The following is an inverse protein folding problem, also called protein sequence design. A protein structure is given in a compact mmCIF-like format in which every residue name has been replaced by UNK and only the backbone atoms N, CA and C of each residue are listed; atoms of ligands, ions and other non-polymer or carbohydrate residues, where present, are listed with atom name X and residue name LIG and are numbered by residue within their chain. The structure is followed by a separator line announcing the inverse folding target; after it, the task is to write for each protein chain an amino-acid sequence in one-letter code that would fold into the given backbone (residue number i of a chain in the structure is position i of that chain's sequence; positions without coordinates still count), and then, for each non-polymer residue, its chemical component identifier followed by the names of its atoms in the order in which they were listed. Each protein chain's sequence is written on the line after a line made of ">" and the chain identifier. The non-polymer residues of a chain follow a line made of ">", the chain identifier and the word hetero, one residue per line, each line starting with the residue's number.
data_IF_136502395758
#
_entry.id   IF_136502395758
#
_cell.length_a   1.000
_cell.length_b   1.000
_cell.length_c   1.000
_cell.angle_alpha   90.00
_cell.angle_beta   90.00
_cell.angle_gamma   90.00
#
_symmetry.space_group_name_H-M   'P 1'
#
loop_
_entity.id
_entity.type
_entity.pdbx_description
1 polymer ?
#
# COMPACT_ATOMS: atom_id res chain seq x y z
N UNK A 1 -4.57 -5.09 32.94
CA UNK A 1 -3.71 -6.42 32.37
C UNK A 1 -2.35 -6.35 32.99
N UNK A 2 -1.89 -7.62 33.53
CA UNK A 2 -0.34 -7.35 33.49
C UNK A 2 0.53 -7.93 32.41
N UNK A 3 1.48 -7.74 32.36
CA UNK A 3 2.47 -7.97 30.58
C UNK A 3 2.17 -9.36 30.64
N UNK A 4 2.27 -10.29 31.94
CA UNK A 4 2.38 -11.65 31.80
C UNK A 4 0.97 -12.28 31.37
N UNK A 5 -0.23 -11.33 31.17
CA UNK A 5 -1.58 -12.21 30.93
C UNK A 5 -1.35 -11.93 28.87
N UNK A 6 -0.82 -10.58 29.40
CA UNK A 6 -0.69 -10.24 27.43
C UNK A 6 0.30 -11.05 26.35
N UNK A 7 1.03 -11.51 26.96
CA UNK A 7 2.16 -12.61 26.51
C UNK A 7 2.17 -13.71 26.72
N UNK A 8 1.04 -14.22 27.65
CA UNK A 8 0.21 -15.20 27.75
C UNK A 8 -0.68 -15.22 26.41
N UNK A 9 -2.08 -14.65 26.60
CA UNK A 9 -2.36 -14.57 25.09
C UNK A 9 -2.16 -14.51 23.96
N UNK A 10 -1.03 -13.69 24.04
CA UNK A 10 -0.42 -13.63 22.46
C UNK A 10 0.38 -14.97 21.68
N UNK A 11 0.90 -15.75 22.95
CA UNK A 11 1.11 -17.03 23.01
C UNK A 11 0.49 -18.38 22.62
N UNK A 12 -0.73 -17.88 23.33
CA UNK A 12 -1.54 -19.25 22.89
C UNK A 12 -2.46 -18.73 21.42
N UNK A 13 -2.36 -17.32 21.35
CA UNK A 13 -3.14 -17.16 19.63
C UNK A 13 -2.38 -17.43 18.68
N UNK A 14 -0.89 -17.39 19.24
CA UNK A 14 0.14 -17.70 17.78
C UNK A 14 0.29 -19.32 17.73
N UNK A 15 0.00 -20.08 18.79
CA UNK A 15 -0.10 -21.55 18.81
C UNK A 15 -1.47 -21.98 17.89
N UNK A 16 -2.46 -21.18 18.49
CA UNK A 16 -3.63 -21.76 16.98
C UNK A 16 -3.94 -21.19 15.97
N UNK A 17 -2.67 -19.58 15.75
CA UNK A 17 -2.71 -20.18 14.24
C UNK A 17 -1.97 -20.93 13.47
N UNK A 18 -0.92 -21.65 13.90
CA UNK A 18 0.32 -22.90 13.99
C UNK A 18 -0.77 -23.97 13.47
N UNK A 19 -1.83 -24.01 14.53
CA UNK A 19 -2.62 -25.37 14.22
C UNK A 19 -3.68 -25.20 12.95
N UNK A 20 -4.01 -23.73 12.95
CA UNK A 20 -4.74 -24.07 11.69
C UNK A 20 -4.23 -23.79 10.56
N UNK A 21 -3.04 -23.14 10.61
CA UNK A 21 -2.53 -23.11 9.13
C UNK A 21 -2.16 -24.89 9.16
N UNK A 22 -1.99 -25.89 10.13
CA UNK A 22 -1.47 -27.17 9.67
C UNK A 22 -2.42 -27.90 8.95
N UNK A 23 -3.64 -27.56 9.65
CA UNK A 23 -5.03 -28.04 9.19
C UNK A 23 -5.58 -27.93 7.77
N UNK A 24 -5.03 -26.55 7.43
CA UNK A 24 -5.25 -25.82 6.44
C UNK A 24 -4.37 -26.11 5.34
N UNK A 25 -3.33 -26.47 5.31
CA UNK A 25 -2.32 -26.80 4.78
C UNK A 25 -2.51 -28.30 4.21
N UNK A 26 -2.92 -29.59 5.53
CA UNK A 26 -3.44 -30.71 4.85
C UNK A 26 -4.80 -30.80 4.34
N UNK A 27 -5.64 -30.04 4.41
CA UNK A 27 -7.16 -30.20 3.77
C UNK A 27 -6.44 -30.05 2.25
N UNK A 28 -6.01 -28.84 2.01
CA UNK A 28 -5.19 -28.40 0.79
C UNK A 28 -4.32 -29.14 0.15
N UNK A 29 -3.81 -30.49 0.43
CA UNK A 29 -2.38 -31.07 0.51
C UNK A 29 -2.79 -31.67 -0.97
N UNK A 30 -3.30 -32.38 -1.58
CA UNK A 30 -3.77 -32.72 -2.98
C UNK A 30 -3.56 -31.63 -4.23
N UNK A 31 -4.03 -30.25 -3.60
CA UNK A 31 -3.72 -29.04 -4.60
C UNK A 31 -2.45 -28.60 -4.40
N UNK A 32 -1.95 -28.58 -3.27
CA UNK A 32 -0.53 -28.49 -2.99
C UNK A 32 0.29 -28.78 -4.05
N UNK A 33 0.26 -30.65 -4.14
CA UNK A 33 0.69 -31.31 -4.93
C UNK A 33 0.32 -31.18 -6.42
N UNK A 34 -0.46 -30.99 -7.10
CA UNK A 34 -1.05 -30.23 -7.99
C UNK A 34 -0.23 -29.43 -8.74
N UNK A 35 -0.09 -28.40 -7.53
CA UNK A 35 0.84 -27.26 -7.80
C UNK A 35 1.85 -27.14 -8.06
N UNK A 36 2.63 -27.63 -7.20
CA UNK A 36 3.87 -28.31 -7.40
C UNK A 36 4.47 -28.79 -8.48
N UNK A 37 3.45 -30.10 -8.80
CA UNK A 37 3.73 -30.41 -10.77
C UNK A 37 3.69 -29.35 -11.59
N UNK A 38 2.61 -28.47 -11.52
CA UNK A 38 2.48 -27.34 -12.47
C UNK A 38 3.79 -26.46 -12.69
N UNK A 39 3.92 -25.87 -11.74
CA UNK A 39 5.24 -25.07 -11.24
C UNK A 39 5.99 -26.03 -11.64
N UNK A 40 6.90 -26.99 -11.86
CA UNK A 40 7.54 -27.91 -12.09
C UNK A 40 8.16 -27.66 -13.59
N UNK A 41 6.29 -27.39 -14.36
CA UNK A 41 6.81 -27.39 -15.39
C UNK A 41 7.05 -25.97 -16.16
N UNK A 42 6.87 -25.05 -15.48
CA UNK A 42 7.28 -23.90 -15.65
C UNK A 42 8.32 -23.65 -14.91
N UNK A 43 9.69 -24.43 -14.56
CA UNK A 43 11.24 -24.10 -13.76
C UNK A 43 11.11 -24.22 -12.55
N UNK A 44 9.75 -24.02 -12.06
CA UNK A 44 9.77 -23.77 -10.66
C UNK A 44 9.40 -25.16 -9.50
N UNK A 45 10.75 -25.32 -8.72
CA UNK A 45 11.02 -26.44 -7.78
C UNK A 45 10.73 -25.52 -5.84
N UNK A 46 9.26 -25.88 -5.62
CA UNK A 46 8.54 -25.81 -4.31
C UNK A 46 8.91 -26.89 -3.71
N UNK A 47 9.26 -26.67 -2.53
CA UNK A 47 9.04 -27.53 -1.67
C UNK A 47 7.98 -27.20 -0.23
N UNK A 48 7.22 -28.50 0.86
CA UNK A 48 6.48 -28.00 1.34
C UNK A 48 6.53 -27.08 2.52
N UNK A 49 8.04 -26.87 2.47
CA UNK A 49 8.02 -25.11 3.22
C UNK A 49 7.80 -23.97 3.10
N UNK A 50 7.50 -24.09 1.14
CA UNK A 50 7.14 -22.91 0.69
C UNK A 50 5.86 -22.43 0.89
N UNK A 51 5.26 -23.62 1.48
CA UNK A 51 3.46 -23.00 1.50
C UNK A 51 3.60 -22.73 3.16
N UNK A 52 2.25 -22.12 3.11
CA UNK A 52 1.91 -21.24 4.13
C UNK A 52 0.48 -21.03 4.16
N UNK A 53 -0.34 -20.72 5.31
CA UNK A 53 -1.62 -20.34 5.52
C UNK A 53 -1.67 -19.42 6.49
N UNK A 54 -2.42 -18.10 5.91
CA UNK A 54 -3.10 -16.86 7.05
C UNK A 54 -4.66 -16.90 6.32
N UNK A 55 -5.27 -16.45 7.58
CA UNK A 55 -6.65 -16.13 7.01
C UNK A 55 -6.42 -15.48 6.00
N UNK A 56 -6.19 -13.80 5.80
CA UNK A 56 -6.17 -12.98 5.02
C UNK A 56 -5.70 -13.40 3.46
N UNK A 57 -5.03 -14.65 3.11
CA UNK A 57 -4.16 -15.07 2.05
C UNK A 57 -4.55 -16.66 1.86
N UNK A 58 -5.59 -17.17 2.07
CA UNK A 58 -5.75 -18.58 2.03
C UNK A 58 -4.20 -19.23 1.98
N UNK A 59 -4.34 -20.53 1.52
CA UNK A 59 -3.03 -21.05 1.11
C UNK A 59 -2.23 -20.04 0.17
N UNK A 60 -1.22 -20.63 0.54
CA UNK A 60 0.21 -19.42 0.16
C UNK A 60 1.08 -19.93 -0.91
N UNK A 61 1.80 -20.19 -1.44
CA UNK A 61 3.04 -20.78 -2.30
C UNK A 61 3.94 -19.35 -2.09
N UNK A 62 5.42 -19.56 -1.81
CA UNK A 62 6.08 -18.40 -1.64
C UNK A 62 7.51 -19.06 -2.39
N UNK A 63 7.78 -18.35 -3.56
CA UNK A 63 9.31 -18.38 -3.95
C UNK A 63 9.80 -17.21 -4.72
N UNK A 64 10.91 -16.90 -4.57
CA UNK A 64 11.32 -15.69 -5.79
C UNK A 64 11.20 -15.65 -7.20
N UNK A 65 10.36 -14.54 -7.45
CA UNK A 65 10.12 -14.35 -8.60
C UNK A 65 9.08 -15.49 -9.25
N UNK A 66 8.08 -16.38 -7.97
CA UNK A 66 7.12 -17.40 -8.98
C UNK A 66 6.27 -17.32 -9.11
N UNK A 67 5.55 -15.95 -9.52
CA UNK A 67 4.76 -15.33 -10.27
C UNK A 67 5.38 -15.12 -11.57
N UNK A 68 6.58 -14.30 -11.70
CA UNK A 68 7.21 -14.57 -13.20
C UNK A 68 6.87 -15.50 -13.73
N UNK A 69 7.43 -16.53 -13.03
CA UNK A 69 7.92 -18.05 -13.57
C UNK A 69 6.43 -18.75 -13.94
N UNK A 70 5.38 -18.44 -13.60
CA UNK A 70 3.78 -18.89 -14.02
C UNK A 70 3.35 -18.04 -15.27
N UNK A 71 3.21 -16.92 -14.70
CA UNK A 71 2.33 -15.93 -15.81
C UNK A 71 3.37 -15.64 -17.09
N UNK A 72 2.63 -15.88 -18.31
CA UNK A 72 3.24 -15.59 -19.77
C UNK A 72 2.92 -13.78 -20.17
N UNK A 73 2.61 -12.91 -19.30
CA UNK A 73 2.30 -11.54 -18.86
C UNK A 73 4.09 -11.12 -18.32
N UNK A 74 4.64 -10.42 -18.72
CA UNK A 74 5.66 -9.76 -18.03
C UNK A 74 5.36 -8.20 -17.53
N UNK A 75 6.23 -7.98 -16.66
CA UNK A 75 6.72 -6.58 -16.44
C UNK A 75 7.27 -5.62 -17.42
N UNK A 76 6.54 -4.32 -17.00
CA UNK A 76 7.69 -3.36 -17.81
C UNK A 76 8.92 -3.36 -16.96
N UNK A 77 10.26 -3.38 -17.80
CA UNK A 77 11.52 -3.59 -17.36
C UNK A 77 12.08 -2.20 -16.41
N UNK A 78 11.23 -1.31 -17.13
CA UNK A 78 12.08 0.26 -16.75
C UNK A 78 11.12 0.32 -15.22
N UNK A 79 9.93 0.03 -14.66
CA UNK A 79 9.36 0.32 -13.55
C UNK A 79 8.57 -0.69 -12.61
N UNK A 80 8.15 -1.94 -13.35
CA UNK A 80 7.96 -3.11 -12.71
C UNK A 80 7.01 -3.25 -12.93
N UNK A 81 5.86 -2.52 -13.31
CA UNK A 81 4.82 -2.91 -13.65
C UNK A 81 3.66 -3.47 -14.60
N UNK A 82 3.03 -3.86 -13.97
CA UNK A 82 2.31 -5.24 -15.02
C UNK A 82 0.96 -4.21 -15.81
N UNK A 83 1.23 -4.32 -17.17
CA UNK A 83 -0.08 -3.16 -17.89
C UNK A 83 -1.40 -4.41 -17.92
N UNK A 84 -2.44 -3.23 -17.50
CA UNK A 84 -3.59 -3.88 -16.95
C UNK A 84 -4.26 -4.39 -17.79
N UNK A 85 -4.01 -3.80 -19.46
CA UNK A 85 -4.81 -4.27 -20.81
C UNK A 85 -3.81 -5.94 -20.93
N UNK A 86 -2.78 -6.25 -20.46
CA UNK A 86 -2.18 -7.85 -20.75
C UNK A 86 -2.21 -8.78 -19.59
N UNK A 87 -2.79 -7.94 -18.47
CA UNK A 87 -3.13 -8.71 -17.47
C UNK A 87 -4.50 -9.29 -17.63
N UNK A 88 -5.31 -8.80 -17.80
CA UNK A 88 -6.76 -8.44 -18.55
C UNK A 88 -7.38 -10.07 -19.52
N UNK A 89 -6.36 -10.07 -19.85
CA UNK A 89 -6.72 -11.24 -21.27
C UNK A 89 -5.98 -13.07 -20.65
N UNK A 90 -5.43 -12.93 -19.23
CA UNK A 90 -4.75 -14.11 -18.81
C UNK A 90 -5.62 -14.39 -17.86
N UNK A 91 -5.77 -13.48 -16.96
CA UNK A 91 -6.28 -13.38 -15.41
C UNK A 91 -7.80 -12.62 -15.65
N UNK A 92 -8.34 -12.68 -14.97
CA UNK A 92 -9.86 -12.79 -13.87
C UNK A 92 -9.89 -11.67 -12.59
N UNK A 93 -10.85 -11.09 -12.34
CA UNK A 93 -11.12 -10.16 -10.69
C UNK A 93 -11.44 -11.70 -10.07
N UNK A 94 -10.76 -11.88 -8.82
CA UNK A 94 -10.11 -13.29 -8.29
C UNK A 94 -11.39 -13.09 -6.87
N UNK A 95 -11.49 -14.03 -5.87
CA UNK A 95 -12.41 -14.36 -4.95
C UNK A 95 -12.21 -12.99 -4.07
N UNK A 96 -11.46 -12.53 -3.72
CA UNK A 96 -11.46 -11.20 -2.45
C UNK A 96 -10.53 -9.93 -3.43
N UNK A 97 -10.44 -8.59 -2.69
CA UNK A 97 -9.99 -8.02 -3.19
C UNK A 97 -8.42 -8.24 -3.02
N UNK A 98 -7.90 -7.38 -3.99
CA UNK A 98 -6.30 -7.42 -4.77
C UNK A 98 -5.83 -8.58 -4.76
N UNK A 99 -6.83 -9.54 -5.45
CA UNK A 99 -6.46 -10.77 -5.85
C UNK A 99 -7.06 -10.60 -7.46
N UNK A 100 -5.97 -11.81 -8.10
CA UNK A 100 -6.69 -11.95 -9.79
C UNK A 100 -6.62 -13.23 -10.11
N UNK A 101 -7.32 -13.88 -10.75
CA UNK A 101 -7.86 -15.49 -10.62
C UNK A 101 -7.29 -16.04 -11.95
N UNK A 102 -6.20 -16.47 -11.80
CA UNK A 102 -5.71 -17.82 -13.14
C UNK A 102 -6.36 -18.63 -13.12
N UNK A 103 -6.00 -19.72 -13.87
CA UNK A 103 -6.35 -21.33 -14.29
C UNK A 103 -5.89 -22.11 -13.09
N UNK A 104 -4.60 -21.98 -12.77
CA UNK A 104 -3.88 -22.72 -11.70
C UNK A 104 -3.61 -21.97 -10.28
N UNK A 105 -3.41 -20.71 -10.47
CA UNK A 105 -3.51 -19.74 -9.18
C UNK A 105 -4.29 -18.35 -9.25
N UNK A 106 -3.77 -17.93 -7.95
CA UNK A 106 -4.12 -16.14 -8.10
C UNK A 106 -3.47 -16.02 -7.78
N UNK A 107 -3.14 -15.20 -8.58
CA UNK A 107 -2.08 -13.51 -8.43
C UNK A 107 -2.55 -12.42 -7.51
N UNK A 108 -1.79 -11.72 -6.58
CA UNK A 108 -2.02 -11.00 -6.13
C UNK A 108 -1.51 -9.82 -6.44
N UNK A 109 -2.33 -8.00 -5.88
CA UNK A 109 -1.71 -7.11 -5.85
C UNK A 109 -0.17 -7.20 -4.79
N UNK A 110 0.53 -6.09 -4.92
CA UNK A 110 1.73 -6.34 -4.35
C UNK A 110 1.86 -6.04 -3.03
N UNK A 111 2.44 -6.16 -2.14
CA UNK A 111 1.95 -6.34 -0.63
C UNK A 111 2.27 -4.97 0.22
N UNK A 112 2.63 -4.08 -0.89
CA UNK A 112 2.43 -2.36 -0.16
C UNK A 112 1.23 -1.68 -0.07
N UNK A 113 0.34 -2.46 -1.28
CA UNK A 113 -1.28 -2.31 -0.95
C UNK A 113 -1.90 -2.85 0.50
N UNK A 114 -1.23 -3.52 1.06
CA UNK A 114 -2.03 -4.29 2.52
C UNK A 114 -1.59 -3.38 3.60
N UNK A 115 -2.55 -3.33 4.52
CA UNK A 115 -2.84 -2.46 5.50
C UNK A 115 -1.00 -2.79 6.48
N UNK A 116 -0.79 -1.06 6.72
CA UNK A 116 0.61 -0.95 7.33
C UNK A 116 1.91 -1.89 6.05
N UNK A 117 1.17 -1.39 5.16
CA UNK A 117 2.26 -2.24 3.98
C UNK A 117 2.95 -3.81 4.22
N UNK A 118 1.88 -4.65 5.51
CA UNK A 118 2.31 -5.89 5.85
C UNK A 118 2.39 -7.01 5.20
N UNK A 119 2.86 -7.72 4.82
CA UNK A 119 3.17 -9.48 4.33
C UNK A 119 1.84 -10.10 4.00
N UNK A 120 1.38 -10.02 5.81
CA UNK A 120 0.33 -10.93 5.92
C UNK A 120 -0.91 -9.81 6.78
N UNK A 121 -0.89 -8.49 6.32
CA UNK A 121 -2.23 -7.37 6.10
C UNK A 121 -3.02 -7.82 5.03
N UNK A 122 -4.48 -7.02 5.75
CA UNK A 122 -5.52 -7.59 4.45
C UNK A 122 -5.19 -6.30 3.78
N UNK A 123 -6.47 -6.38 2.25
CA UNK A 123 -6.35 -5.51 1.41
C UNK A 123 -6.81 -4.05 1.66
N UNK A 124 -7.70 -4.06 3.03
CA UNK A 124 -8.61 -2.85 3.40
C UNK A 124 -7.13 -2.08 3.55
N UNK A 125 -6.95 -0.90 3.31
CA UNK A 125 -8.25 0.20 2.85
C UNK A 125 -8.60 -0.04 1.14
N UNK A 126 -9.55 0.42 0.50
CA UNK A 126 -10.36 0.02 -1.07
C UNK A 126 -9.56 0.39 -2.03
N UNK A 127 -8.15 1.00 -2.01
CA UNK A 127 -7.36 1.50 -3.01
C UNK A 127 -7.25 0.84 -4.25
N UNK A 128 -7.30 -0.71 -4.19
CA UNK A 128 -7.07 -1.55 -4.85
C UNK A 128 -8.19 -1.66 -5.90
N UNK A 129 -9.28 -2.00 -4.90
CA UNK A 129 -10.12 -2.35 -5.28
C UNK A 129 -11.30 -0.95 -6.51
N UNK A 130 -10.99 0.50 -5.92
CA UNK A 130 -11.02 1.14 -7.16
C UNK A 130 -10.10 1.68 -7.75
N UNK A 131 -8.50 1.31 -7.92
CA UNK A 131 -7.71 1.18 -8.80
C UNK A 131 -8.54 0.30 -9.56
N UNK A 132 -8.87 -0.89 -9.65
CA UNK A 132 -9.19 -1.77 -10.27
C UNK A 132 -10.06 -1.44 -11.44
N UNK A 133 -11.34 -1.59 -10.93
CA UNK A 133 -12.50 -0.63 -11.20
C UNK A 133 -12.56 0.68 -12.00
N UNK A 134 -11.67 1.93 -11.75
CA UNK A 134 -11.10 2.54 -12.18
C UNK A 134 -11.08 1.98 -13.90
N UNK A 135 -11.88 2.87 -14.55
CA UNK A 135 -11.70 2.99 -15.99
C UNK A 135 -12.48 4.16 -16.94
N UNK A 136 -11.26 4.26 -17.69
CA UNK A 136 -11.96 5.80 -18.98
C UNK A 136 -11.29 5.75 -20.44
N UNK A 137 -11.91 6.14 -21.07
CA UNK A 137 -11.10 6.03 -22.60
C UNK A 137 -9.77 6.91 -22.95
N UNK A 138 -9.15 5.93 -23.14
CA UNK A 138 -7.83 6.29 -23.54
C UNK A 138 -6.72 6.12 -22.29
N UNK A 139 -6.96 5.39 -20.81
CA UNK A 139 -6.51 5.30 -20.02
C UNK A 139 -5.46 4.23 -19.92
N UNK A 140 -4.00 3.99 -19.97
CA UNK A 140 -3.21 3.46 -19.81
C UNK A 140 -3.04 3.47 -18.80
N UNK A 141 -3.56 1.61 -17.49
CA UNK A 141 -3.26 1.59 -16.20
C UNK A 141 -2.32 0.64 -16.02
N UNK A 142 -1.40 0.44 -15.23
CA UNK A 142 -0.31 -0.49 -14.87
C UNK A 142 -0.01 -0.76 -13.17
N UNK A 143 0.17 -1.95 -13.04
CA UNK A 143 0.08 -2.09 -11.10
C UNK A 143 1.28 -3.28 -11.01
N UNK A 144 1.67 -3.06 -9.92
CA UNK A 144 2.46 -4.10 -9.20
C UNK A 144 1.87 -5.48 -8.58
N UNK A 145 2.21 -6.45 -8.96
CA UNK A 145 1.70 -7.57 -8.51
C UNK A 145 2.70 -8.65 -7.20
N UNK A 146 2.43 -9.13 -6.44
CA UNK A 146 3.32 -9.65 -5.39
C UNK A 146 4.49 -10.73 -6.40
N UNK A 147 5.21 -10.72 -6.66
CA UNK A 147 6.15 -11.69 -7.61
C UNK A 147 6.63 -12.79 -6.54
N UNK A 148 6.49 -12.66 -5.76
CA UNK A 148 7.38 -13.81 -4.94
C UNK A 148 5.98 -15.19 -4.13
N UNK A 149 5.14 -14.26 -4.51
CA UNK A 149 3.94 -15.22 -3.67
C UNK A 149 2.66 -15.33 -4.76
N UNK A 150 1.88 -16.43 -4.84
CA UNK A 150 0.99 -16.48 -5.16
C UNK A 150 -0.05 -17.67 -4.55
N UNK A 151 -1.64 -17.48 -4.50
CA UNK A 151 -2.46 -18.42 -3.60
C UNK A 151 -2.87 -19.41 -5.13
N UNK A 152 -3.13 -20.95 -3.89
CA UNK A 152 -3.09 -21.95 -4.96
C UNK A 152 -4.34 -22.73 -4.58
N UNK A 153 -5.50 -21.97 -3.41
CA UNK A 153 -6.72 -22.72 -2.53
C UNK A 153 -7.33 -21.88 -3.78
N UNK A 154 -7.57 -22.03 -5.14
CA UNK A 154 -8.40 -20.94 -6.06
C UNK A 154 -9.87 -21.11 -5.22
N UNK A 155 -10.47 -22.16 -4.72
CA UNK A 155 -12.17 -21.79 -4.33
C UNK A 155 -12.09 -21.44 -2.60
N UNK A 156 -10.77 -21.06 -2.20
CA UNK A 156 -10.55 -21.01 -0.75
C UNK A 156 -11.87 -19.67 -0.58
N UNK A 157 -12.01 -19.84 0.69
CA UNK A 157 -12.39 -18.77 1.79
C UNK A 157 -11.81 -17.31 1.09
N UNK A 158 -12.40 -16.28 0.92
CA UNK A 158 -12.10 -14.90 1.35
C UNK A 158 -12.05 -14.44 2.70
N UNK A 159 -10.98 -13.58 2.35
CA UNK A 159 -11.23 -12.49 4.30
C UNK A 159 -12.04 -11.01 3.59
N UNK A 160 -13.03 -10.84 4.14
CA UNK A 160 -13.77 -9.48 3.77
C UNK A 160 -13.52 -8.32 4.85
N UNK A 161 -12.52 -7.13 4.80
CA UNK A 161 -12.85 -6.35 5.26
C UNK A 161 -13.67 -4.88 4.93
N UNK A 162 -14.83 -4.33 5.69
CA UNK A 162 -15.55 -3.64 5.07
C UNK A 162 -15.17 -1.99 5.55
N UNK A 163 -13.84 -1.82 5.98
CA UNK A 163 -13.83 -0.88 6.49
C UNK A 163 -13.78 0.57 5.56
N UNK A 164 -14.59 1.20 5.45
CA UNK A 164 -14.66 2.58 4.94
C UNK A 164 -14.05 3.76 5.02
N UNK A 165 -13.39 4.03 3.99
CA UNK A 165 -12.66 5.39 4.18
C UNK A 165 -13.16 6.40 2.81
N UNK A 166 -13.39 7.37 2.89
CA UNK A 166 -14.02 8.62 1.85
C UNK A 166 -13.14 9.69 1.90
N UNK A 167 -12.90 9.76 1.19
CA UNK A 167 -12.04 11.00 0.40
C UNK A 167 -13.10 12.66 1.02
N UNK A 168 -12.18 13.26 2.10
CA UNK A 168 -12.60 14.78 1.42
C UNK A 168 -13.26 15.55 0.19
N UNK A 169 -14.48 16.56 0.63
CA UNK A 169 -14.56 17.48 -0.17
C UNK A 169 -12.88 18.44 -0.60
N UNK A 170 -12.59 18.80 -2.62
CA UNK A 170 -11.90 19.36 -2.15
C UNK A 170 -11.98 20.61 -3.37
N UNK A 171 -10.80 21.30 -3.05
CA UNK A 171 -10.99 22.42 -4.34
C UNK A 171 -10.29 22.23 -5.19
N UNK A 172 -11.67 22.01 -6.46
CA UNK A 172 -11.03 21.46 -7.98
C UNK A 172 -10.82 22.54 -8.74
N UNK A 173 -10.43 23.71 -7.80
CA UNK A 173 -9.42 25.00 -8.59
C UNK A 173 -8.03 24.57 -8.74
N UNK A 174 -7.39 23.22 -9.20
CA UNK A 174 -6.18 22.84 -8.72
C UNK A 174 -4.97 24.15 -9.54
N UNK A 175 -6.08 25.00 -10.95
CA UNK A 175 -5.09 25.94 -11.00
C UNK A 175 -5.09 27.29 -9.91
N UNK A 176 -5.81 27.64 -8.88
CA UNK A 176 -5.65 28.11 -7.70
C UNK A 176 -4.33 28.04 -6.53
N UNK A 177 -4.04 26.36 -6.50
CA UNK A 177 -3.24 26.18 -5.60
C UNK A 177 -2.12 26.93 -6.09
N UNK A 178 -1.56 27.12 -4.39
CA UNK A 178 -0.10 27.87 -4.48
C UNK A 178 1.02 26.89 -4.84
N UNK A 179 1.64 27.47 -5.59
CA UNK A 179 3.48 26.62 -5.51
C UNK A 179 3.81 26.37 -3.99
N UNK A 180 4.88 25.78 -3.52
CA UNK A 180 5.68 25.52 -2.42
C UNK A 180 5.07 23.80 -1.76
N UNK A 181 5.62 23.42 -0.34
CA UNK A 181 5.45 22.91 0.76
C UNK A 181 5.23 23.12 1.71
N UNK A 182 3.83 22.55 2.09
CA UNK A 182 3.28 21.57 2.97
C UNK A 182 3.64 20.41 3.57
N UNK A 183 4.00 20.56 5.03
CA UNK A 183 4.21 19.50 5.88
C UNK A 183 3.48 19.37 7.04
N UNK A 184 2.73 18.47 6.89
CA UNK A 184 1.39 18.23 8.40
C UNK A 184 2.00 17.47 8.84
N UNK A 185 1.75 16.89 10.47
CA UNK A 185 2.10 16.33 11.35
C UNK A 185 0.85 15.73 12.29
N UNK A 186 0.71 15.00 12.82
CA UNK A 186 -0.20 14.43 14.10
C UNK A 186 -0.16 15.02 14.61
N UNK A 187 -1.20 15.67 15.89
CA UNK A 187 -1.30 16.52 17.33
C UNK A 187 -0.20 16.05 17.48
N UNK A 188 1.02 16.91 18.50
CA UNK A 188 2.54 17.15 19.28
C UNK A 188 1.70 16.15 20.24
N UNK A 189 0.65 16.73 20.57
CA UNK A 189 0.11 16.59 21.98
C UNK A 189 -0.42 15.20 22.30
N UNK A 190 -0.44 14.44 21.25
CA UNK A 190 -1.00 12.75 21.10
C UNK A 190 0.28 11.89 21.48
N UNK A 191 0.03 10.91 22.67
CA UNK A 191 0.64 10.09 22.80
C UNK A 191 1.63 9.03 21.24
N UNK A 192 2.55 8.34 21.33
CA UNK A 192 2.91 7.42 20.27
C UNK A 192 1.71 6.31 20.07
N UNK A 193 1.07 5.90 20.84
CA UNK A 193 -0.04 4.60 20.93
C UNK A 193 -1.54 5.31 20.01
N UNK A 194 -1.17 6.34 20.00
CA UNK A 194 -2.77 7.18 19.86
C UNK A 194 -2.44 7.31 18.76
N UNK A 195 -0.75 7.89 18.22
CA UNK A 195 -0.60 7.91 16.73
C UNK A 195 -0.80 6.74 16.08
N UNK A 196 0.25 6.01 16.24
CA UNK A 196 0.17 4.49 16.17
C UNK A 196 -2.10 4.00 15.80
N UNK A 197 -2.84 4.46 16.21
CA UNK A 197 -4.16 3.95 16.57
C UNK A 197 -4.75 4.49 15.27
N UNK A 198 -4.85 5.67 15.43
CA UNK A 198 -5.47 7.10 14.48
C UNK A 198 -4.60 7.37 13.55
N UNK A 199 -3.53 7.61 13.42
CA UNK A 199 -3.11 7.87 12.13
C UNK A 199 -2.33 6.87 11.87
N UNK A 200 -2.38 5.89 11.81
CA UNK A 200 -1.72 4.57 11.58
C UNK A 200 -0.33 4.68 11.05
N UNK A 201 0.41 4.91 12.48
CA UNK A 201 1.60 5.59 12.63
C UNK A 201 2.41 6.66 11.06
N UNK A 202 1.41 7.28 11.43
CA UNK A 202 2.27 8.65 10.40
C UNK A 202 2.80 9.54 11.03
N UNK A 203 4.28 9.92 10.67
CA UNK A 203 5.62 10.62 11.41
C UNK A 203 4.91 12.47 10.77
N UNK A 204 4.67 12.34 9.15
CA UNK A 204 4.15 13.07 8.55
C UNK A 204 4.00 12.94 7.42
N UNK A 205 2.87 14.12 6.82
CA UNK A 205 2.80 13.94 5.08
C UNK A 205 3.54 15.14 4.95
N UNK A 206 4.26 15.33 4.23
CA UNK A 206 4.93 16.54 2.78
C UNK A 206 4.72 16.00 1.59
N UNK A 207 4.41 17.34 1.56
CA UNK A 207 3.55 17.74 -0.17
C UNK A 207 4.15 18.75 -1.05
N UNK A 208 4.13 18.65 -1.89
CA UNK A 208 4.84 19.77 -2.77
C UNK A 208 3.77 20.02 -4.02
N UNK A 209 3.85 21.25 -4.39
CA UNK A 209 3.42 21.85 -5.19
C UNK A 209 4.11 22.50 -6.43
N UNK A 210 4.90 22.47 -7.56
CA UNK A 210 5.68 22.65 -8.85
C UNK A 210 4.95 22.99 -10.16
N UNK A 211 5.48 24.03 -10.72
CA UNK A 211 4.77 24.08 -12.14
C UNK A 211 6.02 24.06 -13.17
N UNK A 212 6.02 23.49 -14.26
CA UNK A 212 6.86 24.22 -15.40
C UNK A 212 6.15 24.31 -16.67
N UNK A 213 6.17 25.32 -17.31
CA UNK A 213 5.23 25.68 -18.24
C UNK A 213 3.93 25.66 -17.42
N UNK A 214 2.72 24.89 -18.62
CA UNK A 214 1.32 24.47 -18.26
C UNK A 214 1.19 23.78 -17.42
N UNK A 215 2.20 22.69 -17.02
CA UNK A 215 1.87 21.22 -16.63
C UNK A 215 2.05 22.00 -14.46
N UNK A 216 1.55 22.07 -14.21
CA UNK A 216 1.66 21.47 -12.30
C UNK A 216 1.76 20.01 -12.03
N UNK A 217 2.56 19.71 -11.05
CA UNK A 217 3.04 18.47 -10.64
C UNK A 217 3.04 18.51 -8.85
N UNK A 218 2.18 17.74 -8.82
CA UNK A 218 1.65 17.27 -7.16
C UNK A 218 2.71 15.98 -6.81
N UNK A 219 3.59 16.16 -5.75
CA UNK A 219 4.02 15.27 -4.67
C UNK A 219 3.76 15.28 -3.37
N UNK A 220 3.55 13.95 -3.07
CA UNK A 220 3.27 13.60 -1.58
C UNK A 220 4.23 12.88 -1.33
N UNK A 221 4.82 12.92 0.51
CA UNK A 221 5.52 11.31 0.50
C UNK A 221 4.99 11.46 2.22
N UNK A 222 4.38 10.32 2.56
CA UNK A 222 4.07 9.65 3.50
C UNK A 222 4.89 8.92 4.72
N UNK A 223 5.56 9.47 5.94
CA UNK A 223 6.56 8.81 6.56
C UNK A 223 5.57 8.25 7.37
N UNK A 224 5.97 7.16 7.86
CA UNK A 224 5.81 6.39 9.12
C UNK A 224 6.98 6.94 10.07
N UNK A 225 6.60 6.32 11.34
CA UNK A 225 7.36 6.69 12.36
C UNK A 225 8.46 5.80 12.16
N UNK A 226 9.40 5.67 13.37
CA UNK A 226 10.04 4.78 13.09
C UNK A 226 10.42 3.33 13.76
N UNK A 227 9.16 3.47 14.19
CA UNK A 227 9.03 1.81 14.81
C UNK A 227 8.55 1.24 13.89
N UNK A 228 7.68 1.54 12.39
CA UNK A 228 7.88 0.74 11.67
C UNK A 228 8.98 0.72 10.54
N UNK A 229 9.33 -0.62 10.04
CA UNK A 229 10.05 -1.37 9.65
C UNK A 229 9.67 -2.54 8.61
N UNK A 230 10.23 -2.24 7.70
CA UNK A 230 9.60 -3.80 6.25
C UNK A 230 10.96 -4.05 6.16
N UNK A 231 11.43 -5.46 5.57
CA UNK A 231 12.50 -6.06 5.10
C UNK A 231 12.48 -5.69 3.09
N UNK A 232 13.54 -5.55 2.88
CA UNK A 232 13.80 -5.36 1.65
C UNK A 232 14.96 -5.82 1.41
N UNK A 233 14.71 -7.39 0.66
CA UNK A 233 16.11 -8.56 0.91
C UNK A 233 16.72 -8.98 1.98
N UNK A 234 15.85 -8.90 3.34
CA UNK A 234 16.85 -9.26 4.55
C UNK A 234 17.07 -7.84 5.39
N UNK A 235 16.84 -6.15 4.60
CA UNK A 235 17.47 -5.27 5.32
C UNK A 235 16.49 -4.70 5.49
N UNK A 236 16.69 -3.91 6.68
CA UNK A 236 15.40 -3.41 7.61
C UNK A 236 15.62 -2.15 6.84
N UNK A 237 14.15 -1.42 6.32
CA UNK A 237 14.12 -0.29 5.57
C UNK A 237 12.58 0.63 6.48
N UNK A 238 12.67 1.72 6.47
CA UNK A 238 11.67 2.27 6.80
C UNK A 238 10.53 2.42 5.39
N UNK A 239 9.61 2.22 5.32
CA UNK A 239 8.78 2.55 3.88
C UNK A 239 8.33 3.91 4.62
N UNK A 240 8.25 4.18 2.41
CA UNK A 240 7.16 5.95 2.76
C UNK A 240 6.15 6.03 1.83
N UNK A 241 5.21 6.01 1.83
CA UNK A 241 4.23 5.83 0.44
C UNK A 241 4.61 7.40 -0.16
N UNK A 242 5.13 7.44 -1.37
CA UNK A 242 4.85 8.02 -2.56
C UNK A 242 3.86 8.03 -3.46
N UNK A 243 3.17 9.67 -3.72
CA UNK A 243 2.41 9.87 -4.68
C UNK A 243 3.11 10.70 -5.84
N UNK A 244 2.48 11.24 -6.73
CA UNK A 244 3.25 11.63 -7.98
C UNK A 244 1.92 11.81 -9.38
N UNK A 245 1.49 13.19 -9.24
CA UNK A 245 0.35 13.35 -10.25
C UNK A 245 0.79 14.88 -10.88
N UNK A 246 0.88 14.57 -12.79
CA UNK A 246 0.59 16.02 -13.38
C UNK A 246 -0.63 16.63 -13.60
N UNK A 247 -0.83 17.55 -13.94
CA UNK A 247 -2.34 18.56 -14.16
C UNK A 247 -1.76 19.03 -15.07
N UNK A 248 -2.51 18.98 -16.02
CA UNK A 248 -2.08 20.22 -17.36
C UNK A 248 -3.33 20.84 -17.26
N UNK A 249 -2.68 22.39 -17.21
CA UNK A 249 -3.26 23.92 -16.84
C UNK A 249 -4.28 24.17 -17.93
N UNK A 250 -4.19 23.42 -19.13
CA UNK A 250 -4.88 24.13 -20.28
C UNK A 250 -6.00 23.09 -20.48
N UNK A 251 -5.87 21.83 -20.02
CA UNK A 251 -6.93 20.89 -20.41
C UNK A 251 -8.01 20.94 -18.96
N UNK A 252 -7.66 21.49 -18.08
CA UNK A 252 -7.91 21.20 -16.60
C UNK A 252 -8.42 19.93 -16.14
N UNK A 253 -7.35 18.49 -16.20
CA UNK A 253 -7.30 17.78 -15.79
C UNK A 253 -6.15 17.06 -15.49
N UNK A 254 -5.91 16.03 -14.56
CA UNK A 254 -4.54 15.07 -14.57
C UNK A 254 -4.12 13.83 -15.48
N UNK A 255 -3.30 14.14 -16.44
CA UNK A 255 -2.20 13.37 -17.55
C UNK A 255 -1.57 12.42 -16.80
N UNK A 256 -0.85 12.26 -15.98
CA UNK A 256 -0.32 11.04 -15.08
C UNK A 256 -0.60 11.11 -13.74
N UNK A 257 -0.34 9.87 -12.50
CA UNK A 257 -0.86 9.56 -12.00
C UNK A 257 -0.24 8.50 -11.30
N UNK A 258 1.02 8.19 -10.31
CA UNK A 258 1.35 7.10 -10.46
C UNK A 258 2.02 7.16 -8.62
N UNK A 259 1.99 5.85 -7.89
CA UNK A 259 2.68 6.10 -6.53
C UNK A 259 3.44 4.51 -6.55
N UNK A 260 4.04 5.18 -5.32
CA UNK A 260 5.59 3.97 -5.03
C UNK A 260 5.56 3.95 -3.55
N UNK A 261 6.31 3.22 -3.37
CA UNK A 261 7.39 2.96 -1.71
C UNK A 261 8.41 3.62 -1.78
N UNK A 262 9.03 4.30 -1.26
CA UNK A 262 10.19 4.65 -1.38
C UNK A 262 10.88 3.82 0.33
N UNK A 263 11.71 3.27 0.52
CA UNK A 263 12.74 2.11 1.35
C UNK A 263 13.82 2.84 1.32
N UNK A 264 13.39 3.95 2.67
CA UNK A 264 14.51 4.53 3.27
C UNK A 264 15.36 3.94 4.38
N UNK A 265 16.96 3.52 4.19
CA UNK A 265 17.73 3.19 5.34
C UNK A 265 17.99 4.21 6.63
N UNK A 266 18.16 3.96 7.56
CA UNK A 266 17.70 4.61 8.80
C UNK A 266 18.37 5.94 8.78
N UNK A 267 19.85 5.64 8.06
CA UNK A 267 20.11 7.28 7.82
C UNK A 267 19.40 7.70 7.19
N UNK A 268 19.17 7.39 6.08
CA UNK A 268 17.85 8.14 5.24
C UNK A 268 16.73 8.69 5.50
N UNK A 269 16.11 8.26 6.41
CA UNK A 269 15.14 8.42 7.35
C UNK A 269 15.26 9.51 7.91
N UNK A 270 16.14 9.63 8.86
CA UNK A 270 16.47 10.46 10.16
C UNK A 270 16.92 12.24 9.30
N UNK A 271 17.85 11.56 8.40
CA UNK A 271 18.10 12.86 7.36
C UNK A 271 16.94 13.35 6.74
N UNK A 272 15.61 12.49 5.89
CA UNK A 272 14.83 12.95 5.44
C UNK A 272 13.31 13.19 6.38
N UNK A 273 13.29 12.70 7.13
CA UNK A 273 12.00 12.72 8.05
C UNK A 273 11.55 14.48 8.89
N UNK A 274 12.89 14.96 9.02
CA UNK A 274 12.47 16.73 9.41
C UNK A 274 12.77 17.71 8.27
N UNK A 275 13.48 17.11 7.37
CA UNK A 275 13.35 17.88 5.68
C UNK A 275 12.07 18.02 5.36
N UNK A 276 11.82 19.20 4.17
CA UNK A 276 10.99 19.10 3.29
C UNK A 276 11.56 18.89 1.80
N UNK A 277 10.76 18.63 0.62
CA UNK A 277 11.27 18.21 -0.79
C UNK A 277 12.40 19.54 -1.16
N UNK A 278 12.30 20.67 -0.51
CA UNK A 278 13.45 21.45 -1.03
C UNK A 278 14.69 21.87 -0.66
N UNK A 279 14.90 21.09 0.56
CA UNK A 279 15.84 20.72 1.42
C UNK A 279 16.98 19.81 0.58
N UNK A 280 16.24 18.66 0.27
CA UNK A 280 17.02 17.42 -0.51
C UNK A 280 17.98 18.03 -1.74
N UNK A 281 17.42 19.01 -2.64
CA UNK A 281 17.78 19.07 -3.60
C UNK A 281 18.89 20.29 -3.71
N UNK A 282 19.02 21.12 -2.50
CA UNK A 282 20.06 22.27 -2.48
C UNK A 282 21.25 21.99 -1.57
N UNK A 283 21.48 20.63 -0.88
CA UNK A 283 22.88 20.36 0.04
C UNK A 283 23.49 18.88 -0.86
N UNK A 284 24.47 18.32 -0.63
CA UNK A 284 25.35 17.50 -1.04
C UNK A 284 24.87 16.15 -0.46
N UNK A 285 23.82 16.35 0.34
CA UNK A 285 23.45 15.10 1.32
C UNK A 285 21.81 14.89 0.07
N UNK A 286 22.02 14.08 -1.12
CA UNK A 286 20.70 13.88 -1.62
C UNK A 286 20.59 12.95 -1.41
N UNK A 287 18.96 12.35 -0.50
CA UNK A 287 18.49 11.38 -0.22
C UNK A 287 17.64 10.83 -1.69
N UNK A 288 18.60 9.97 -1.83
CA UNK A 288 17.85 8.90 -2.94
C UNK A 288 17.95 7.42 -2.65
N UNK A 289 16.47 6.82 -2.14
CA UNK A 289 15.84 5.95 -1.48
C UNK A 289 15.70 4.81 -2.63
N UNK A 290 15.65 3.17 -2.58
CA UNK A 290 15.36 2.52 -2.83
C UNK A 290 13.96 2.86 -3.47
N UNK A 291 13.37 2.82 -4.45
CA UNK A 291 12.49 2.92 -4.92
C UNK A 291 11.42 2.24 -5.72
N UNK A 292 10.08 1.57 -5.52
CA UNK A 292 9.42 0.93 -5.94
C UNK A 292 8.09 0.90 -6.33
N UNK A 293 8.06 1.30 -8.30
CA UNK A 293 6.59 2.00 -8.30
C UNK A 293 5.59 1.10 -8.03
N UNK A 294 4.46 1.43 -7.97
CA UNK A 294 3.25 0.05 -7.74
C UNK A 294 2.21 0.28 -8.45
N UNK A 295 1.76 1.73 -8.40
CA UNK A 295 0.74 1.60 -9.35
C UNK A 295 1.01 3.50 -10.61
N UNK A 296 0.85 3.05 -11.76
CA UNK A 296 0.86 3.67 -12.73
C UNK A 296 -0.54 4.40 -13.43
N UNK A 297 -1.32 5.16 -13.88
CA UNK A 297 -2.44 5.77 -14.70
C UNK A 297 -1.87 7.07 -15.88
N UNK A 298 -2.00 6.52 -16.69
CA UNK A 298 -1.93 7.69 -17.83
C UNK A 298 -2.91 7.77 -18.75
N UNK A 299 -3.51 9.34 -19.03
CA UNK A 299 -4.55 9.49 -19.34
C UNK A 299 -5.48 10.31 -18.55
N UNK A 300 -6.36 10.90 -19.12
CA UNK A 300 -7.46 11.99 -18.22
C UNK A 300 -8.14 11.40 -16.96
N UNK A 301 -7.70 12.02 -16.05
CA UNK A 301 -7.60 11.60 -14.95
C UNK A 301 -8.26 12.67 -14.04
N UNK A 302 -9.92 13.20 -13.91
CA UNK A 302 -10.86 14.39 -12.91
C UNK A 302 -9.76 14.75 -11.57
N UNK A 303 -10.21 15.94 -11.14
CA UNK A 303 -9.76 16.46 -10.08
C UNK A 303 -10.69 15.42 -8.92
N UNK A 304 -11.64 15.19 -8.79
CA UNK A 304 -12.87 14.44 -8.41
C UNK A 304 -11.53 12.78 -7.93
N UNK A 305 -11.25 12.59 -9.38
CA UNK A 305 -10.70 11.21 -9.03
C UNK A 305 -9.36 10.77 -8.50
N UNK A 306 -8.76 11.80 -8.96
CA UNK A 306 -7.48 11.83 -8.15
C UNK A 306 -7.19 12.39 -6.85
N UNK A 307 -8.48 12.97 -5.87
CA UNK A 307 -8.72 13.18 -4.62
C UNK A 307 -9.06 12.26 -4.12
N UNK A 308 -10.16 11.23 -4.87
CA UNK A 308 -10.80 9.91 -4.20
C UNK A 308 -8.92 8.95 -3.98
N UNK A 309 -8.38 8.59 -5.58
CA UNK A 309 -7.47 7.71 -4.98
C UNK A 309 -6.66 8.26 -4.15
N UNK A 310 -6.25 9.19 -3.96
CA UNK A 310 -5.22 9.97 -3.33
C UNK A 310 -5.66 9.60 -2.09
N UNK A 311 -6.65 9.74 -1.64
CA UNK A 311 -7.13 9.63 -0.24
C UNK A 311 -7.31 8.40 0.35
N UNK A 312 -7.59 7.03 -0.73
CA UNK A 312 -7.31 5.82 -0.53
C UNK A 312 -6.33 5.15 -0.40
N UNK A 313 -4.52 5.76 -0.92
CA UNK A 313 -3.44 5.53 -1.24
C UNK A 313 -3.05 5.64 0.38
N UNK A 314 -3.43 6.77 0.87
CA UNK A 314 -3.48 7.20 2.14
C UNK A 314 -4.03 7.10 3.47
N UNK A 315 -4.32 5.85 3.16
CA UNK A 315 -6.06 6.28 3.99
C UNK A 315 -5.48 5.55 5.29
N UNK A 316 -6.21 5.84 6.08
CA UNK A 316 -5.77 5.48 8.15
C UNK A 316 -5.25 6.69 8.31
N UNK A 317 -4.48 7.64 7.37
CA UNK A 317 -3.82 9.04 7.75
C UNK A 317 -4.54 10.20 7.58
N UNK A 318 -5.24 10.73 9.00
CA UNK A 318 -6.28 11.65 8.63
C UNK A 318 -5.67 13.18 8.10
N UNK A 319 -4.03 13.19 7.95
CA UNK A 319 -3.68 14.34 7.42
C UNK A 319 -3.74 14.45 6.08
N UNK A 320 -4.29 13.45 5.30
CA UNK A 320 -5.11 13.84 4.07
C UNK A 320 -6.11 14.61 3.78
N UNK A 321 -6.72 14.34 5.04
CA UNK A 321 -8.19 15.29 5.42
C UNK A 321 -7.79 16.64 5.53
N UNK A 322 -7.16 17.04 6.49
CA UNK A 322 -6.44 18.58 6.61
C UNK A 322 -5.98 18.88 5.60
N UNK A 323 -5.40 18.35 4.90
CA UNK A 323 -4.42 18.58 3.67
C UNK A 323 -5.70 18.87 2.58
N UNK A 324 -6.38 18.42 2.25
CA UNK A 324 -7.52 18.56 1.43
C UNK A 324 -8.69 20.02 1.83
N UNK A 325 -8.82 19.73 3.32
CA UNK A 325 -9.85 20.61 3.25
C UNK A 325 -10.07 21.59 4.36
N UNK A 326 -8.30 22.02 4.53
CA UNK A 326 -7.77 22.62 6.07
C UNK A 326 -7.90 22.01 7.02
N UNK A 327 -9.16 21.35 7.10
CA UNK A 327 -8.99 20.92 8.55
C UNK A 327 -9.66 20.15 8.41
N UNK A 328 -9.42 19.10 10.22
CA UNK A 328 -10.01 17.90 10.15
C UNK A 328 -12.27 17.71 9.67
N UNK A 329 -12.40 16.61 9.47
CA UNK A 329 -13.97 16.68 9.33
C UNK A 329 -14.48 16.33 11.11
N UNK A 330 -15.66 16.98 11.32
CA UNK A 330 -15.71 16.97 12.60
C UNK A 330 -15.93 15.87 13.33
N UNK A 331 -16.37 14.49 12.78
CA UNK A 331 -16.10 13.30 13.46
C UNK A 331 -14.27 13.02 13.70
N UNK A 332 -13.83 12.76 12.91
CA UNK A 332 -12.00 13.00 13.59
C UNK A 332 -11.75 13.93 14.03
N UNK A 333 -11.95 15.06 13.88
CA UNK A 333 -12.04 16.48 15.13
C UNK A 333 -12.20 15.55 16.50
N UNK A 334 -13.70 15.06 16.44
CA UNK A 334 -14.50 14.01 17.87
C UNK A 334 -13.81 13.54 18.42
N UNK A 335 -12.70 12.59 17.67
CA UNK A 335 -11.91 11.00 17.91
C UNK A 335 -10.98 11.96 18.62
N UNK A 336 -10.22 13.06 17.94
CA UNK A 336 -8.97 13.60 18.32
C UNK A 336 -9.52 13.77 20.13
N UNK A 337 -10.02 14.61 20.00
CA UNK A 337 -11.00 15.24 20.98
C UNK A 337 -10.97 14.22 22.40
N UNK A 338 -11.56 12.80 22.17
CA UNK A 338 -11.95 11.88 22.71
C UNK A 338 -10.31 11.08 23.23
N UNK A 339 -9.96 11.36 22.78
CA UNK A 339 -8.22 10.42 22.51
C UNK A 339 -7.52 11.09 23.71
N UNK A 340 -7.37 12.64 23.63
CA UNK A 340 -7.39 13.70 24.62
C UNK A 340 -7.65 13.51 25.80
N UNK A 341 -9.32 13.54 25.63
CA UNK A 341 -9.72 13.07 26.97
C UNK A 341 -8.93 11.26 27.82
N UNK A 342 -8.81 11.08 27.06
CA UNK A 342 -8.64 9.47 27.66
C UNK A 342 -7.93 9.72 28.54
N UNK A 343 -7.58 9.17 29.86
CA UNK A 343 -6.06 8.57 30.60
C UNK A 343 -4.82 8.50 29.69
N UNK A 344 -3.59 8.90 29.79
CA UNK A 344 -2.45 8.50 29.63
C UNK A 344 -2.21 7.06 30.17
N UNK A 345 -2.06 6.11 29.44
CA UNK A 345 -2.36 4.73 29.39
C UNK A 345 -0.46 4.85 30.32
N UNK A 346 -1.13 4.79 31.58
CA UNK A 346 0.57 4.17 32.37
C UNK A 346 0.84 2.71 31.69
N UNK A 347 2.17 2.92 30.89
CA UNK A 347 2.42 1.35 30.82
C UNK A 347 3.89 1.58 30.93
#
# INVERSE_FOLDING_TARGET
>A
MAESDHQEMFAQHQARMREIEQDELRAASTRIQEFKAYARTRGVQLSDAAFNYSPPLGVTASAPGVLRSLLDVQPNGRDGLYGWNELAKVLRPGPSEGCLKGPDFIAMAHPSFRRQMHPHGNWAPRFIDLFWSFNSLGLDKSVALDEDRVRVDLDGMGYGEFDTWYGPPFNDDIASIGLGNVKLRPPSDLSRVRVEMFFASAYCIDIKWSQSGNIKTFQALELKDESVLTSLRGVPHHPARYLHAEFDLAKGVFRHFDGAIQYLTSAEYFARRDSDFNMTYKHTWHVKPTYQKVFKLNGTITTKEWVELSSHFFAANPLMFEYFNGDYPGHISDIVEKLRALPEEQW
#
